data_IF_006139403186
#
_entry.id   IF_006139403186
#
_cell.length_a   1.000
_cell.length_b   1.000
_cell.length_c   1.000
_cell.angle_alpha   90.00
_cell.angle_beta   90.00
_cell.angle_gamma   90.00
#
_symmetry.space_group_name_H-M   'P 1'
#
loop_
_entity.id
_entity.type
_entity.pdbx_description
1 polymer ?
#
# COMPACT_ATOMS: atom_id res chain seq x y z
N UNK A 1 -10.93 1.14 -9.74
CA UNK A 1 -9.88 2.23 -8.84
C UNK A 1 -9.67 3.56 -9.31
N UNK A 2 -9.50 4.42 -10.32
CA UNK A 2 -9.29 4.79 -10.60
C UNK A 2 -10.89 6.28 -10.27
N UNK A 3 -12.16 5.84 -10.75
CA UNK A 3 -13.00 6.67 -10.14
C UNK A 3 -12.89 6.95 -8.79
N UNK A 4 -12.74 5.89 -8.02
CA UNK A 4 -12.96 5.94 -6.23
C UNK A 4 -11.97 7.19 -5.92
N UNK A 5 -10.36 7.22 -7.11
CA UNK A 5 -9.85 8.93 -6.35
C UNK A 5 -10.62 9.82 -7.15
N UNK A 6 -11.18 9.59 -8.05
CA UNK A 6 -11.83 10.90 -8.87
C UNK A 6 -12.77 11.51 -8.10
N UNK A 7 -13.81 10.31 -7.17
CA UNK A 7 -14.58 11.10 -6.39
C UNK A 7 -14.08 11.23 -4.89
N UNK A 8 -13.27 10.49 -4.69
CA UNK A 8 -12.73 10.86 -3.35
C UNK A 8 -12.04 12.25 -3.19
N UNK A 9 -11.81 12.61 -4.71
CA UNK A 9 -10.59 14.48 -4.88
C UNK A 9 -12.37 14.97 -4.50
N UNK A 10 -12.98 14.90 -4.94
CA UNK A 10 -14.26 15.88 -5.17
C UNK A 10 -15.22 16.06 -4.38
N UNK A 11 -15.10 14.78 -3.05
CA UNK A 11 -15.08 14.95 -1.74
C UNK A 11 -14.36 15.20 -0.73
N UNK A 12 -13.58 15.64 -1.35
CA UNK A 12 -12.20 16.36 -0.04
C UNK A 12 -11.45 14.81 0.71
N UNK A 13 -11.17 13.87 -0.16
CA UNK A 13 -10.75 12.36 0.54
C UNK A 13 -9.08 12.83 0.45
N UNK A 14 -8.23 12.53 0.93
CA UNK A 14 -6.81 12.71 0.32
C UNK A 14 -6.41 11.27 0.24
N UNK A 15 -7.02 10.27 0.65
CA UNK A 15 -6.17 8.91 0.24
C UNK A 15 -7.74 7.87 -0.58
N UNK A 16 -7.23 6.95 -1.25
CA UNK A 16 -7.87 5.93 -1.53
C UNK A 16 -6.69 4.34 -1.36
N UNK A 17 -7.70 3.52 -0.84
CA UNK A 17 -6.78 2.30 -0.24
C UNK A 17 -7.26 1.43 -1.34
N UNK A 18 -6.66 0.69 -2.11
CA UNK A 18 -6.49 -0.56 -3.02
C UNK A 18 -6.11 -1.39 -2.38
N UNK A 19 -6.86 -2.58 -1.89
CA UNK A 19 -7.26 -3.79 -1.88
C UNK A 19 -6.82 -4.74 -2.18
N UNK A 20 -6.41 -6.11 -1.79
CA UNK A 20 -5.29 -7.23 -2.62
C UNK A 20 -4.96 -7.55 -4.05
N UNK A 21 -6.17 -7.22 -4.73
CA UNK A 21 -5.88 -7.34 -6.24
C UNK A 21 -4.80 -6.65 -6.99
N UNK A 22 -4.08 -5.83 -6.15
CA UNK A 22 -3.57 -4.77 -7.28
C UNK A 22 -2.12 -5.38 -7.66
N UNK A 23 -1.99 -6.47 -6.40
CA UNK A 23 -0.41 -7.54 -6.55
C UNK A 23 -0.49 -8.39 -7.90
N UNK A 24 -2.17 -8.33 -8.65
CA UNK A 24 -2.14 -8.99 -9.88
C UNK A 24 -1.42 -8.05 -10.86
N UNK A 25 -1.28 -7.05 -10.64
CA UNK A 25 -0.81 -5.70 -11.74
C UNK A 25 0.45 -5.42 -12.15
N UNK A 26 0.64 -5.35 -13.22
CA UNK A 26 1.94 -5.41 -13.64
C UNK A 26 2.43 -3.81 -13.20
N UNK A 27 4.02 -3.45 -13.02
CA UNK A 27 4.10 -2.46 -12.58
C UNK A 27 3.70 -0.89 -13.42
N UNK A 28 3.55 -0.80 -14.85
CA UNK A 28 2.29 0.16 -15.92
C UNK A 28 1.49 0.57 -15.38
N UNK A 29 0.40 -0.73 -14.79
CA UNK A 29 -0.91 -0.27 -14.07
C UNK A 29 -0.88 0.37 -12.79
N UNK A 30 -0.06 -0.13 -11.94
CA UNK A 30 -0.09 0.24 -10.34
C UNK A 30 0.42 1.52 -10.76
N UNK A 31 1.34 2.30 -11.43
CA UNK A 31 1.64 3.56 -11.85
C UNK A 31 0.69 4.82 -12.45
N UNK A 32 0.00 3.74 -13.82
CA UNK A 32 -1.02 4.19 -13.91
C UNK A 32 -2.56 4.80 -13.23
N UNK A 33 -2.75 4.31 -12.32
CA UNK A 33 -3.47 4.20 -11.03
C UNK A 33 -3.11 5.24 -10.00
N UNK A 34 -2.14 5.00 -9.85
CA UNK A 34 -1.00 6.39 -8.79
C UNK A 34 -1.21 7.31 -9.51
N UNK A 35 -0.83 7.66 -10.49
CA UNK A 35 -0.55 8.74 -11.12
C UNK A 35 -1.85 9.58 -11.15
N UNK A 36 -2.88 8.65 -11.90
CA UNK A 36 -4.39 9.29 -11.89
C UNK A 36 -4.93 9.79 -10.68
N UNK A 37 -4.75 8.93 -9.31
CA UNK A 37 -4.71 9.51 -8.09
C UNK A 37 -4.96 10.68 -8.20
N UNK A 38 -3.10 11.13 -8.11
CA UNK A 38 -2.33 12.30 -7.67
C UNK A 38 -2.85 13.03 -8.53
N UNK A 39 -3.53 13.35 -10.13
CA UNK A 39 -4.34 14.57 -10.80
C UNK A 39 -5.89 15.03 -10.13
N UNK A 40 -6.38 14.18 -9.34
CA UNK A 40 -7.42 14.29 -8.33
C UNK A 40 -7.31 14.62 -6.71
N UNK A 41 -5.65 14.71 -6.62
CA UNK A 41 -5.94 15.22 -5.19
C UNK A 41 -5.19 14.52 -4.26
N UNK A 42 -5.52 12.33 -4.71
CA UNK A 42 -5.53 11.00 -3.79
C UNK A 42 -4.18 10.47 -4.20
N UNK A 43 -3.90 10.27 -2.60
CA UNK A 43 -2.79 9.42 -2.49
C UNK A 43 -3.39 8.08 -2.99
N UNK A 44 -2.34 7.41 -3.55
CA UNK A 44 -2.85 5.69 -3.47
C UNK A 44 -1.79 4.70 -2.00
N UNK A 45 -2.75 3.94 -1.37
CA UNK A 45 -2.17 3.19 -0.12
C UNK A 45 -2.52 1.65 -0.73
N UNK A 46 -1.82 0.67 -1.04
CA UNK A 46 -1.57 -0.59 -1.07
C UNK A 46 -1.57 -1.25 0.40
N UNK A 47 -3.19 -2.57 0.11
CA UNK A 47 -3.06 -3.71 0.77
C UNK A 47 -2.49 -4.67 0.87
N UNK A 48 -1.78 -5.28 1.83
CA UNK A 48 -0.71 -6.29 1.95
C UNK A 48 -0.77 -7.00 3.28
N UNK A 49 -0.93 -8.50 3.24
CA UNK A 49 -0.34 -9.59 4.01
C UNK A 49 0.64 -9.12 4.70
N UNK A 50 0.73 -9.10 6.05
CA UNK A 50 1.39 -9.85 7.00
C UNK A 50 2.70 -10.95 6.93
N UNK A 51 2.26 -11.69 6.27
CA UNK A 51 2.73 -13.06 6.47
C UNK A 51 3.68 -13.26 5.02
N UNK A 52 3.51 -11.71 4.24
CA UNK A 52 4.18 -11.94 2.78
C UNK A 52 5.44 -10.79 3.64
N UNK A 53 5.77 -10.81 5.08
CA UNK A 53 6.42 -9.40 4.91
C UNK A 53 7.43 -9.93 6.30
N UNK A 54 7.62 -11.25 6.57
CA UNK A 54 8.19 -11.91 7.69
C UNK A 54 9.84 -11.15 7.70
N UNK A 55 10.37 -11.08 6.52
CA UNK A 55 11.42 -11.31 6.63
C UNK A 55 12.04 -9.55 5.86
N UNK A 56 13.49 -9.38 6.70
CA UNK A 56 13.97 -7.48 5.87
C UNK A 56 13.88 -7.89 4.27
N UNK A 57 14.39 -8.59 3.95
CA UNK A 57 14.42 -8.36 2.26
C UNK A 57 13.34 -8.13 1.83
N UNK A 58 12.19 -9.37 2.23
CA UNK A 58 10.83 -8.82 1.47
C UNK A 58 10.05 -7.85 1.74
N UNK A 59 10.49 -7.09 3.41
CA UNK A 59 9.82 -5.67 3.47
C UNK A 59 10.80 -5.05 2.99
N UNK A 60 11.82 -4.52 2.38
CA UNK A 60 12.65 -3.58 1.35
C UNK A 60 12.06 -3.81 0.39
N UNK A 61 11.88 -5.15 -0.05
CA UNK A 61 11.42 -5.15 -1.90
C UNK A 61 9.92 -4.68 -1.67
N UNK A 62 9.15 -5.00 -0.77
CA UNK A 62 7.65 -4.25 -0.88
C UNK A 62 7.68 -2.57 -0.91
N UNK A 63 8.42 -2.36 0.52
CA UNK A 63 8.69 -0.50 0.66
C UNK A 63 9.21 -0.15 -0.85
N UNK A 64 10.17 -0.63 -1.35
CA UNK A 64 10.96 -0.27 -2.63
C UNK A 64 9.76 -0.09 -3.74
N UNK A 65 9.08 -1.03 -4.05
CA UNK A 65 8.39 -1.24 -5.42
C UNK A 65 7.30 0.23 -4.66
N UNK A 66 6.77 -0.14 -3.60
CA UNK A 66 5.72 1.20 -3.40
C UNK A 66 6.43 2.65 -3.35
N UNK A 67 7.52 2.81 -2.75
CA UNK A 67 8.18 3.93 -3.61
C UNK A 67 7.98 4.16 -4.89
N UNK A 68 8.46 3.44 -5.17
CA UNK A 68 8.80 3.29 -7.11
C UNK A 68 7.58 3.42 -7.36
N UNK A 69 5.99 3.14 -7.74
CA UNK A 69 5.11 3.15 -7.76
C UNK A 69 4.34 4.63 -7.54
N UNK A 70 5.41 5.42 -6.36
CA UNK A 70 4.61 6.17 -5.87
C UNK A 70 3.22 6.40 -5.10
N UNK A 71 3.01 5.32 -4.77
CA UNK A 71 1.97 5.01 -3.69
C UNK A 71 2.84 5.73 -1.94
N UNK A 72 1.77 6.11 -1.15
CA UNK A 72 2.39 6.59 -0.44
C UNK A 72 1.92 6.11 1.25
N UNK A 73 1.65 4.48 0.76
CA UNK A 73 1.11 4.11 2.24
C UNK A 73 0.89 2.59 1.97
N UNK A 74 1.02 2.16 2.48
CA UNK A 74 0.70 0.49 3.20
C UNK A 74 -0.53 0.36 4.50
N UNK A 75 -1.38 -0.69 4.07
CA UNK A 75 -2.53 -0.93 4.90
C UNK A 75 -2.41 -2.56 5.08
N UNK A 76 -1.24 -2.96 6.30
CA UNK A 76 -0.85 -4.07 6.53
C UNK A 76 -2.09 -4.74 7.08
N UNK A 77 -2.22 -6.26 7.06
CA UNK A 77 -3.35 -6.53 7.88
C UNK A 77 -3.24 -8.35 8.39
N UNK A 78 -3.94 -8.60 9.28
CA UNK A 78 -3.85 -10.01 10.00
C UNK A 78 -2.41 -10.53 10.28
N UNK A 79 -2.42 -9.43 11.33
CA UNK A 79 -1.39 -9.65 12.69
C UNK A 79 -1.96 -10.28 13.70
N UNK A 80 -2.12 -11.55 13.97
CA UNK A 80 -3.23 -12.21 14.51
C UNK A 80 -2.74 -12.22 15.95
N UNK A 81 -2.08 -12.22 16.73
CA UNK A 81 -1.41 -11.98 17.85
C UNK A 81 -0.76 -11.01 18.82
N UNK A 82 -0.16 -10.81 19.65
CA UNK A 82 0.69 -10.30 20.38
C UNK A 82 2.30 -10.93 20.73
N UNK A 83 2.30 -12.29 20.31
CA UNK A 83 3.75 -12.69 20.45
C UNK A 83 5.01 -11.81 19.98
N UNK A 84 6.09 -11.98 21.01
CA UNK A 84 7.37 -11.02 21.00
C UNK A 84 7.42 -11.11 19.42
N UNK A 85 7.91 -12.09 18.67
CA UNK A 85 7.83 -11.81 17.09
C UNK A 85 7.48 -11.29 16.43
N UNK A 86 5.50 -11.01 16.71
CA UNK A 86 4.63 -10.21 15.97
C UNK A 86 5.54 -9.25 16.08
N UNK A 87 5.36 -8.54 17.77
CA UNK A 87 5.56 -7.05 18.08
C UNK A 87 6.90 -6.37 17.52
N UNK A 88 7.99 -7.85 17.13
CA UNK A 88 9.18 -6.86 16.44
C UNK A 88 8.78 -6.56 15.11
N UNK A 89 7.98 -8.08 14.47
CA UNK A 89 7.60 -7.45 13.29
C UNK A 89 7.37 -5.76 12.96
N UNK A 90 6.11 -6.18 13.67
CA UNK A 90 5.18 -4.27 13.71
C UNK A 90 6.09 -3.61 13.72
N UNK A 91 7.23 -3.27 14.82
CA UNK A 91 7.78 -2.18 14.96
C UNK A 91 9.06 -2.14 13.54
N UNK A 92 9.15 -3.36 13.28
CA UNK A 92 10.36 -3.27 12.06
C UNK A 92 9.50 -3.14 10.59
N UNK A 93 8.14 -2.95 10.72
CA UNK A 93 7.75 -2.39 9.54
C UNK A 93 7.65 -0.77 9.53
N UNK A 94 7.72 -0.36 10.92
CA UNK A 94 7.70 1.05 10.96
C UNK A 94 8.98 1.62 10.52
N UNK A 95 9.71 1.13 10.53
CA UNK A 95 11.48 1.63 10.59
C UNK A 95 11.62 1.85 8.64
#
# INVERSE_FOLDING_TARGET
>A
MKEFSRVAGQLGFEYNVIEGFWSKWTPEQRKEVVDYSRQNGVGVWFWKHSKDLRTPEAREEFFKLLHDAGVVGAKIDFIDHEAKEVIDLYEALLQ
#
